data_IF_788436522224
#
_entry.id   IF_788436522224
#
_cell.length_a   1.000
_cell.length_b   1.000
_cell.length_c   1.000
_cell.angle_alpha   90.00
_cell.angle_beta   90.00
_cell.angle_gamma   90.00
#
_symmetry.space_group_name_H-M   'P 1'
#
loop_
_entity.id
_entity.type
_entity.pdbx_description
1 polymer ?
#
# COMPACT_ATOMS: atom_id res chain seq x y z
N UNK A 1 74.53 -54.56 -0.56
CA UNK A 1 73.40 -53.14 -0.41
C UNK A 1 72.19 -53.10 -1.37
N UNK A 2 71.18 -52.45 -1.02
CA UNK A 2 70.28 -52.07 -1.74
C UNK A 2 68.73 -53.08 -1.71
N UNK A 3 68.90 -53.57 -0.19
CA UNK A 3 66.77 -54.22 -0.30
C UNK A 3 65.75 -53.63 -0.35
N UNK A 4 65.48 -52.60 -1.34
CA UNK A 4 64.41 -51.82 -1.32
C UNK A 4 63.01 -52.82 -0.99
N UNK A 5 62.72 -52.94 0.13
CA UNK A 5 61.99 -53.45 1.23
C UNK A 5 60.06 -53.55 0.45
N UNK A 6 59.78 -54.18 -0.06
CA UNK A 6 58.13 -53.90 -0.23
C UNK A 6 57.38 -52.67 0.32
N UNK A 7 57.78 -52.92 1.85
CA UNK A 7 57.32 -51.20 3.06
C UNK A 7 58.07 -50.16 2.40
N UNK A 8 59.26 -50.00 1.68
CA UNK A 8 59.82 -49.07 1.36
C UNK A 8 59.04 -48.10 -0.02
N UNK A 9 58.54 -48.87 -0.51
CA UNK A 9 58.06 -48.49 -1.77
C UNK A 9 56.35 -47.97 -1.19
N UNK A 10 55.83 -48.48 -0.29
CA UNK A 10 54.62 -48.09 0.35
C UNK A 10 54.46 -47.12 0.87
N UNK A 11 55.68 -46.71 1.35
CA UNK A 11 55.83 -45.31 1.88
C UNK A 11 56.55 -44.20 1.30
N UNK A 12 56.80 -44.13 0.25
CA UNK A 12 57.47 -43.40 -0.83
C UNK A 12 56.06 -43.01 -1.95
N UNK A 13 55.01 -44.22 -2.04
CA UNK A 13 54.02 -43.70 -2.84
C UNK A 13 52.80 -43.12 -1.89
N UNK A 14 53.36 -43.25 -0.57
CA UNK A 14 52.78 -41.86 0.21
C UNK A 14 53.02 -41.25 0.35
N UNK A 15 53.94 -40.44 0.48
CA UNK A 15 54.62 -39.13 0.65
C UNK A 15 53.86 -38.21 -0.92
N UNK A 16 54.11 -38.98 -2.27
CA UNK A 16 54.00 -38.36 -2.90
C UNK A 16 52.34 -37.98 -3.10
N UNK A 17 51.53 -38.55 -2.31
CA UNK A 17 50.14 -38.62 -2.28
C UNK A 17 49.65 -37.81 -1.06
N UNK A 18 50.47 -37.61 -0.58
CA UNK A 18 49.68 -37.01 0.56
C UNK A 18 50.14 -35.53 0.92
N UNK A 19 50.54 -34.71 -0.66
CA UNK A 19 50.72 -33.43 -0.78
C UNK A 19 49.10 -32.89 -1.84
N UNK A 20 48.07 -33.49 -1.35
CA UNK A 20 46.90 -33.18 -2.65
C UNK A 20 45.84 -33.11 -1.36
N UNK A 21 46.11 -31.94 -0.52
CA UNK A 21 45.13 -31.56 0.08
C UNK A 21 44.21 -30.72 -0.76
N UNK A 22 43.06 -31.47 -0.87
CA UNK A 22 41.76 -31.20 -2.10
C UNK A 22 41.48 -29.82 -1.56
N UNK A 23 42.37 -28.81 -1.84
CA UNK A 23 41.97 -27.38 -1.73
C UNK A 23 40.91 -26.77 -2.63
N UNK A 24 40.51 -27.48 -4.07
CA UNK A 24 39.60 -27.10 -4.19
C UNK A 24 37.94 -26.87 -3.42
N UNK A 25 37.89 -27.03 -2.82
CA UNK A 25 36.35 -26.90 -2.06
C UNK A 25 36.90 -25.57 -1.15
N UNK A 26 37.91 -24.99 -1.10
CA UNK A 26 38.28 -24.16 -0.25
C UNK A 26 38.37 -22.90 -1.07
N UNK A 27 38.78 -23.64 -2.38
CA UNK A 27 39.15 -22.52 -3.22
C UNK A 27 37.64 -21.73 -4.08
N UNK A 28 36.80 -23.15 -4.08
CA UNK A 28 35.48 -22.41 -4.06
C UNK A 28 34.59 -21.76 -3.55
N UNK A 29 34.67 -22.35 -2.13
CA UNK A 29 34.01 -21.23 -1.03
C UNK A 29 34.98 -19.86 -1.08
N UNK A 30 36.37 -19.36 -1.33
CA UNK A 30 36.91 -18.61 -0.99
C UNK A 30 36.14 -17.13 -2.39
N UNK A 31 36.08 -18.13 -3.41
CA UNK A 31 35.29 -17.38 -4.92
C UNK A 31 34.05 -17.10 -4.50
N UNK A 32 32.85 -18.03 -3.99
CA UNK A 32 31.88 -17.88 -4.25
C UNK A 32 31.11 -17.24 -3.28
N UNK A 33 31.53 -16.94 -2.15
CA UNK A 33 31.38 -16.29 -0.87
C UNK A 33 31.46 -14.96 -0.92
N UNK A 34 32.44 -14.32 -2.03
CA UNK A 34 32.40 -13.05 -1.71
C UNK A 34 31.64 -12.64 -2.91
N UNK A 35 31.96 -13.61 -4.44
CA UNK A 35 30.72 -13.11 -5.48
C UNK A 35 29.54 -12.93 -5.16
N UNK A 36 28.85 -13.71 -4.22
CA UNK A 36 27.55 -13.77 -3.43
C UNK A 36 27.36 -12.55 -2.56
N UNK A 37 28.50 -12.11 -1.78
CA UNK A 37 28.59 -10.88 -0.62
C UNK A 37 28.31 -9.70 -2.03
N UNK A 38 29.18 -9.25 -2.86
CA UNK A 38 29.50 -8.44 -4.34
C UNK A 38 28.10 -8.48 -4.72
N UNK A 39 27.36 -9.38 -4.74
CA UNK A 39 26.23 -9.35 -5.96
C UNK A 39 24.83 -8.75 -4.77
N UNK A 40 25.54 -9.07 -3.18
CA UNK A 40 23.80 -8.49 -2.48
C UNK A 40 23.89 -7.37 -2.60
N UNK A 41 24.99 -6.41 -2.63
CA UNK A 41 25.29 -4.98 -2.21
C UNK A 41 25.23 -4.16 -3.19
N UNK A 42 24.66 -4.60 -4.79
CA UNK A 42 24.78 -3.63 -6.06
C UNK A 42 23.24 -3.78 -6.55
N UNK A 43 22.61 -4.14 -5.08
CA UNK A 43 20.81 -4.35 -5.57
C UNK A 43 20.77 -2.25 -4.71
N UNK A 44 21.43 -1.76 -4.43
CA UNK A 44 21.14 -0.60 -3.56
C UNK A 44 21.39 0.78 -4.34
N UNK A 45 20.90 1.69 -4.36
CA UNK A 45 20.47 3.06 -4.96
C UNK A 45 20.24 3.40 -6.68
N UNK A 46 19.27 2.43 -7.16
CA UNK A 46 18.78 3.71 -8.02
C UNK A 46 18.21 4.54 -7.27
N UNK A 47 18.79 6.34 -7.36
CA UNK A 47 18.33 7.15 -6.71
C UNK A 47 16.93 7.43 -7.24
N UNK A 48 16.03 6.50 -6.98
CA UNK A 48 14.45 7.05 -7.30
C UNK A 48 14.21 8.48 -6.91
N UNK A 49 14.84 9.31 -6.85
CA UNK A 49 14.00 10.64 -6.60
C UNK A 49 12.62 10.66 -6.77
N UNK A 50 12.31 10.13 -5.43
CA UNK A 50 10.73 9.97 -5.45
C UNK A 50 10.42 11.59 -4.88
N UNK A 51 10.62 12.22 -6.56
CA UNK A 51 9.59 14.09 -6.64
C UNK A 51 7.70 12.90 -5.96
N UNK A 52 8.23 13.26 -5.22
CA UNK A 52 6.93 12.92 -4.29
C UNK A 52 6.11 14.40 -4.28
N UNK A 53 5.60 14.58 -5.48
CA UNK A 53 4.60 15.89 -5.87
C UNK A 53 3.40 15.54 -4.53
N UNK A 54 3.73 16.17 -3.61
CA UNK A 54 2.85 16.68 -2.76
C UNK A 54 1.68 17.17 -3.91
N UNK A 55 0.62 16.20 -4.55
CA UNK A 55 -0.48 16.24 -4.66
C UNK A 55 -1.45 16.32 -3.51
N UNK A 56 -1.91 18.15 -3.25
CA UNK A 56 -3.22 18.18 -2.53
C UNK A 56 -3.72 17.58 -2.40
N UNK A 57 -4.64 17.01 -1.44
CA UNK A 57 -5.47 16.40 -1.27
C UNK A 57 -6.79 17.07 -2.10
N UNK A 58 -7.61 16.26 -2.87
CA UNK A 58 -8.79 17.22 -3.21
C UNK A 58 -9.66 18.07 -1.97
N UNK A 59 -10.02 19.41 -2.67
CA UNK A 59 -10.87 20.28 -1.99
C UNK A 59 -12.64 18.54 -1.73
N UNK A 60 -12.74 19.59 -0.75
CA UNK A 60 -14.14 18.54 -0.38
C UNK A 60 -15.23 19.37 -1.65
N UNK A 61 -15.85 18.52 -1.96
CA UNK A 61 -16.97 18.79 -2.99
C UNK A 61 -18.24 19.71 -2.70
N UNK A 62 -18.75 21.18 -3.52
CA UNK A 62 -19.39 21.46 -2.85
C UNK A 62 -20.64 21.10 -3.83
N UNK A 63 -20.67 19.87 -4.18
CA UNK A 63 -21.87 19.06 -5.30
C UNK A 63 -22.03 17.84 -4.78
N UNK A 64 -22.84 17.10 -4.66
CA UNK A 64 -23.37 16.06 -4.29
C UNK A 64 -24.47 15.56 -4.82
N UNK A 65 -24.45 14.29 -5.37
CA UNK A 65 -25.21 13.00 -5.65
C UNK A 65 -25.54 11.95 -5.05
N UNK A 66 -26.62 11.28 -5.46
CA UNK A 66 -26.63 9.76 -4.77
C UNK A 66 -25.26 9.23 -4.04
N UNK A 67 -25.16 8.58 -2.66
CA UNK A 67 -24.27 8.07 -2.36
C UNK A 67 -23.81 7.71 -0.75
N UNK A 68 -22.84 7.87 -0.32
CA UNK A 68 -22.26 7.67 1.21
C UNK A 68 -21.15 8.82 0.93
N UNK A 69 -21.09 9.94 1.55
CA UNK A 69 -20.47 11.04 1.89
C UNK A 69 -20.03 11.23 3.24
N UNK A 70 -19.05 11.59 3.32
CA UNK A 70 -18.12 12.17 4.82
C UNK A 70 -17.96 13.46 4.55
N UNK A 71 -18.91 14.23 5.77
CA UNK A 71 -18.60 15.53 5.17
C UNK A 71 -17.19 16.07 5.74
N UNK A 72 -16.42 16.79 5.50
CA UNK A 72 -14.76 17.79 5.88
C UNK A 72 -14.11 16.68 4.81
N UNK A 73 -14.48 15.76 4.15
CA UNK A 73 -13.19 14.87 3.95
C UNK A 73 -14.50 14.57 2.11
N UNK A 74 -15.19 14.03 1.63
CA UNK A 74 -15.71 14.26 0.70
C UNK A 74 -16.60 15.46 0.11
N UNK A 75 -17.43 16.25 0.64
CA UNK A 75 -18.25 16.70 0.68
C UNK A 75 -17.77 18.31 2.05
N UNK A 76 -17.99 19.07 1.54
CA UNK A 76 -18.01 20.75 2.59
C UNK A 76 -18.82 20.32 3.36
N UNK A 77 -18.14 20.64 4.93
CA UNK A 77 -19.22 20.70 5.93
C UNK A 77 -20.17 21.81 6.08
N UNK A 78 -21.32 22.51 6.15
CA UNK A 78 -22.29 23.58 5.93
C UNK A 78 -23.51 23.32 5.59
N UNK A 79 -24.42 24.20 5.46
CA UNK A 79 -25.99 24.34 4.29
C UNK A 79 -26.02 23.36 3.23
N UNK A 80 -26.45 22.41 3.21
CA UNK A 80 -27.04 21.89 1.56
C UNK A 80 -28.35 22.02 1.12
N UNK A 81 -28.45 22.75 0.08
CA UNK A 81 -29.94 22.82 -0.72
C UNK A 81 -30.24 21.63 -1.68
N UNK A 82 -31.41 21.25 -2.14
CA UNK A 82 -31.66 20.36 -2.90
C UNK A 82 -33.14 21.15 -3.71
N UNK A 83 -32.81 21.10 -4.77
CA UNK A 83 -34.46 21.25 -5.51
C UNK A 83 -35.62 20.58 -5.38
N UNK A 84 -35.12 18.99 -4.64
CA UNK A 84 -35.83 18.10 -4.62
C UNK A 84 -36.09 17.14 -6.24
N UNK A 85 -36.89 15.59 -5.77
CA UNK A 85 -36.47 15.05 -6.85
C UNK A 85 -37.09 15.40 -8.03
N UNK A 86 -37.04 15.16 -9.15
CA UNK A 86 -38.36 15.30 -10.83
C UNK A 86 -39.36 14.46 -9.66
N UNK A 87 -40.65 14.92 -10.72
CA UNK A 87 -41.77 14.70 -10.86
C UNK A 87 -41.82 13.27 -10.69
N UNK A 88 -42.57 12.64 -9.73
CA UNK A 88 -43.19 11.35 -9.41
C UNK A 88 -41.98 10.67 -8.92
N UNK A 89 -40.63 10.66 -8.61
CA UNK A 89 -39.79 10.69 -7.70
C UNK A 89 -39.32 11.03 -5.94
N UNK A 90 -38.28 10.48 -5.37
CA UNK A 90 -38.44 10.45 -4.05
C UNK A 90 -36.67 10.75 -3.86
N UNK A 91 -36.34 11.75 -3.02
CA UNK A 91 -35.22 11.71 -2.35
C UNK A 91 -35.25 11.68 -1.14
N UNK A 92 -34.12 11.52 -0.59
CA UNK A 92 -34.12 12.10 0.90
C UNK A 92 -32.47 11.73 1.23
N UNK A 93 -32.07 12.12 2.52
CA UNK A 93 -30.65 11.83 3.80
C UNK A 93 -31.06 10.98 4.48
N UNK A 94 -30.10 10.38 5.03
CA UNK A 94 -29.72 9.95 6.41
C UNK A 94 -28.30 10.34 6.90
N UNK A 95 -28.31 11.26 8.19
CA UNK A 95 -27.15 11.98 8.93
C UNK A 95 -26.67 10.94 9.96
N UNK A 96 -25.51 10.67 10.14
CA UNK A 96 -25.49 9.68 10.79
C UNK A 96 -23.90 10.63 11.77
N UNK A 97 -23.93 10.73 13.25
CA UNK A 97 -22.67 11.12 13.55
C UNK A 97 -21.26 10.05 13.77
N UNK A 98 -20.12 10.39 13.84
CA UNK A 98 -18.75 10.16 14.15
C UNK A 98 -18.85 8.68 14.73
N UNK A 99 -19.90 8.67 15.75
CA UNK A 99 -19.71 7.50 16.71
C UNK A 99 -20.76 6.38 15.61
N UNK A 100 -21.32 6.75 14.89
CA UNK A 100 -22.18 5.69 14.27
C UNK A 100 -23.56 5.64 14.64
N UNK A 101 -24.14 6.52 15.25
CA UNK A 101 -25.50 7.15 15.71
C UNK A 101 -26.63 7.98 14.50
N UNK A 102 -27.64 7.67 14.17
CA UNK A 102 -28.40 8.26 13.10
C UNK A 102 -28.46 9.45 14.10
N UNK A 103 -28.69 10.57 13.41
CA UNK A 103 -28.66 12.00 14.00
C UNK A 103 -30.21 12.34 13.53
N UNK A 104 -30.16 12.18 12.24
CA UNK A 104 -31.59 12.71 11.19
C UNK A 104 -32.05 11.97 9.76
N UNK A 105 -33.05 11.31 9.52
CA UNK A 105 -32.99 11.45 8.37
C UNK A 105 -34.27 12.30 7.80
N UNK A 106 -34.37 12.50 6.29
CA UNK A 106 -35.59 12.79 5.81
C UNK A 106 -36.10 11.93 4.36
N UNK A 107 -37.36 11.86 4.39
CA UNK A 107 -37.66 11.73 2.82
C UNK A 107 -38.18 12.96 2.05
N UNK A 108 -37.97 13.07 0.90
CA UNK A 108 -38.24 14.37 0.54
C UNK A 108 -39.32 14.43 -0.66
N UNK A 109 -39.89 15.75 -0.95
CA UNK A 109 -40.90 15.44 -1.90
C UNK A 109 -41.09 16.63 -2.69
N UNK A 110 -39.77 17.44 -2.76
CA UNK A 110 -39.68 18.87 -3.01
C UNK A 110 -38.61 19.56 -2.54
N UNK A 111 -38.04 21.09 -2.59
CA UNK A 111 -37.40 21.69 -2.82
C UNK A 111 -36.74 21.33 -0.82
N UNK A 112 -35.63 21.28 -0.26
CA UNK A 112 -35.40 21.28 1.30
C UNK A 112 -33.62 21.44 1.14
N UNK A 113 -33.60 21.96 2.47
CA UNK A 113 -31.94 22.01 2.79
C UNK A 113 -31.69 21.36 4.24
N UNK A 114 -30.80 21.00 4.52
CA UNK A 114 -29.93 20.16 5.65
C UNK A 114 -28.43 21.06 5.90
N UNK A 115 -28.22 20.87 7.13
CA UNK A 115 -26.83 21.11 7.74
C UNK A 115 -26.32 20.21 7.99
N UNK A 116 -25.19 19.66 7.18
CA UNK A 116 -24.22 18.70 7.48
C UNK A 116 -22.74 18.96 8.07
N UNK A 117 -22.42 18.36 9.67
CA UNK A 117 -21.48 19.00 9.91
C UNK A 117 -20.28 18.30 9.88
N UNK A 118 -18.72 19.34 10.35
CA UNK A 118 -17.83 17.92 9.98
C UNK A 118 -17.73 16.72 10.60
N UNK A 119 -16.79 15.51 9.95
CA UNK A 119 -16.91 14.19 10.82
C UNK A 119 -18.21 13.28 10.79
N UNK A 120 -19.57 14.10 9.95
CA UNK A 120 -20.72 13.62 9.79
C UNK A 120 -20.42 12.05 8.91
N UNK A 121 -21.00 11.19 8.49
CA UNK A 121 -21.84 10.33 7.79
C UNK A 121 -23.24 11.01 7.22
N UNK A 122 -22.77 10.86 5.81
CA UNK A 122 -24.24 11.61 4.74
C UNK A 122 -24.91 10.83 4.03
N UNK A 123 -25.64 10.00 4.07
CA UNK A 123 -26.36 8.38 3.01
C UNK A 123 -27.27 9.67 2.17
N UNK A 124 -26.84 10.13 1.05
CA UNK A 124 -27.79 10.83 -0.02
C UNK A 124 -28.95 9.97 -0.66
N UNK A 125 -30.21 9.36 -0.77
CA UNK A 125 -31.22 8.74 -1.92
C UNK A 125 -31.40 9.30 -2.82
N UNK A 126 -32.12 8.67 -3.76
CA UNK A 126 -33.22 8.78 -4.73
C UNK A 126 -32.80 10.04 -5.71
N UNK A 127 -31.44 10.21 -5.97
CA UNK A 127 -31.14 11.07 -7.16
C UNK A 127 -31.06 12.36 -7.15
N UNK A 128 -31.29 13.68 -5.93
CA UNK A 128 -31.41 14.61 -6.08
C UNK A 128 -29.86 14.87 -5.61
N UNK A 129 -29.90 16.24 -6.05
CA UNK A 129 -28.41 16.60 -6.41
C UNK A 129 -28.25 17.70 -5.37
N UNK A 130 -27.51 17.56 -4.63
CA UNK A 130 -27.34 18.65 -3.35
C UNK A 130 -26.33 19.32 -3.69
N UNK A 131 -26.78 20.81 -3.22
CA UNK A 131 -25.58 21.59 -3.51
C UNK A 131 -25.49 22.84 -2.21
N UNK A 132 -23.84 22.81 -2.02
CA UNK A 132 -23.42 23.72 -0.19
C UNK A 132 -24.02 25.13 -1.12
N UNK A 133 -24.40 25.75 0.15
CA UNK A 133 -24.54 27.08 0.37
C UNK A 133 -23.21 28.04 0.43
#
# INVERSE_FOLDING_TARGET
>A
MGRNGPYERYYAEREASGQRTVLWPWVLLALVVPLLLVRSFVVADEPAGATATHQAAPAPAREAGQGVHRAGTDIEPGTWATDGPGSGAECGYTRTAADGVEIASARLHGAAAARFLDGESVVLTGGCTWTAD
#
